data_IF_112383011178
#
_entry.id   IF_112383011178
#
_cell.length_a   1.000
_cell.length_b   1.000
_cell.length_c   1.000
_cell.angle_alpha   90.00
_cell.angle_beta   90.00
_cell.angle_gamma   90.00
#
_symmetry.space_group_name_H-M   'P 1'
#
loop_
_entity.id
_entity.type
_entity.pdbx_description
1 polymer ?
#
# COMPACT_ATOMS: atom_id res chain seq x y z
N UNK A 1 -16.06 1.41 3.27
CA UNK A 1 -15.23 0.15 3.70
C UNK A 1 -15.86 -1.19 4.30
N UNK A 2 -15.34 -2.15 3.75
CA UNK A 2 -15.49 -3.37 4.03
C UNK A 2 -15.36 -3.87 5.35
N UNK A 3 -15.83 -4.96 5.93
CA UNK A 3 -15.66 -5.24 7.07
C UNK A 3 -13.89 -6.15 6.92
N UNK A 4 -13.04 -6.93 6.35
CA UNK A 4 -12.25 -7.15 6.21
C UNK A 4 -10.98 -6.48 5.83
N UNK A 5 -11.38 -5.20 5.10
CA UNK A 5 -10.57 -4.07 5.19
C UNK A 5 -10.77 -3.35 6.17
N UNK A 6 -11.71 -3.70 7.06
CA UNK A 6 -10.97 -2.63 8.73
C UNK A 6 -10.67 -2.96 9.53
N UNK A 7 -10.67 -4.75 9.92
CA UNK A 7 -9.64 -5.57 10.20
C UNK A 7 -8.57 -5.80 9.61
N UNK A 8 -7.90 -5.41 8.54
CA UNK A 8 -6.87 -5.32 7.96
C UNK A 8 -6.01 -3.65 8.26
N UNK A 9 -6.87 -2.96 8.32
CA UNK A 9 -6.31 -1.77 8.64
C UNK A 9 -6.07 -1.22 10.27
N UNK A 10 -7.31 -1.63 11.12
CA UNK A 10 -7.34 -1.63 12.53
C UNK A 10 -5.67 -2.42 12.94
N UNK A 11 -5.27 -3.53 12.83
CA UNK A 11 -4.20 -4.00 12.96
C UNK A 11 -2.80 -3.19 12.68
N UNK A 12 -2.66 -2.32 12.12
CA UNK A 12 -2.21 -1.11 11.54
C UNK A 12 -0.59 -1.44 10.73
N UNK A 13 0.07 -0.81 10.31
CA UNK A 13 1.33 -1.09 9.81
C UNK A 13 1.47 -2.79 9.25
N UNK A 14 2.10 -3.06 7.94
CA UNK A 14 2.43 -4.51 7.88
C UNK A 14 4.05 -4.46 9.12
N UNK A 15 4.28 -5.84 9.92
CA UNK A 15 5.34 -5.87 10.66
C UNK A 15 6.67 -6.04 9.99
N UNK A 16 7.63 -6.09 10.42
CA UNK A 16 9.24 -5.87 9.96
C UNK A 16 9.75 -6.89 9.80
N UNK A 17 10.96 -7.55 9.51
CA UNK A 17 11.41 -8.76 10.02
C UNK A 17 11.86 -9.19 11.45
N UNK A 18 11.53 -8.78 12.28
CA UNK A 18 11.66 -9.07 13.63
C UNK A 18 10.30 -9.35 14.16
N UNK A 19 9.52 -9.35 13.69
CA UNK A 19 8.32 -10.49 13.96
C UNK A 19 8.18 -11.48 13.65
N UNK A 20 7.03 -12.42 14.50
CA UNK A 20 7.16 -14.03 14.13
C UNK A 20 6.27 -14.20 13.05
N UNK A 21 6.66 -15.32 13.03
CA UNK A 21 6.16 -16.30 11.79
C UNK A 21 4.40 -16.30 11.86
N UNK A 22 4.00 -16.70 12.85
CA UNK A 22 2.75 -16.57 13.38
C UNK A 22 1.78 -15.13 13.26
N UNK A 23 2.76 -14.14 13.17
CA UNK A 23 2.15 -13.00 12.94
C UNK A 23 2.06 -12.72 11.54
N UNK A 24 3.38 -12.82 10.66
CA UNK A 24 3.53 -12.42 9.68
C UNK A 24 2.29 -13.64 8.78
N UNK A 25 1.73 -14.68 9.40
CA UNK A 25 0.81 -15.42 8.43
C UNK A 25 -0.35 -15.09 8.93
N UNK A 26 -1.03 -14.88 10.24
CA UNK A 26 -1.88 -13.68 10.17
C UNK A 26 -2.43 -12.49 9.42
N UNK A 27 -0.98 -11.47 9.25
CA UNK A 27 -1.37 -10.51 8.32
C UNK A 27 -1.58 -11.32 7.28
N UNK A 28 -0.92 -12.42 6.46
CA UNK A 28 -1.16 -12.64 5.31
C UNK A 28 -2.85 -13.41 4.93
N UNK A 29 -3.56 -13.75 6.16
CA UNK A 29 -4.61 -14.44 5.98
C UNK A 29 -5.47 -12.93 6.18
N UNK A 30 -5.45 -12.05 6.63
CA UNK A 30 -6.17 -10.87 6.75
C UNK A 30 -5.88 -10.52 5.27
N UNK A 31 -4.87 -10.39 4.39
CA UNK A 31 -5.21 -9.62 3.39
C UNK A 31 -5.50 -10.72 1.89
N UNK A 32 -5.20 -11.65 2.61
CA UNK A 32 -6.28 -13.02 1.35
C UNK A 32 -7.49 -12.84 1.44
N UNK A 33 -8.45 -12.39 2.28
CA UNK A 33 -9.71 -12.03 2.56
C UNK A 33 -10.17 -10.98 2.26
N UNK A 34 -9.28 -9.69 1.39
CA UNK A 34 -9.87 -8.80 0.83
C UNK A 34 -9.46 -8.93 -0.27
N UNK A 35 -10.90 -9.11 -0.69
CA UNK A 35 -10.96 -9.36 -2.37
C UNK A 35 -11.20 -8.41 -3.21
N UNK A 36 -10.57 -8.01 -4.37
CA UNK A 36 -10.38 -6.73 -5.19
C UNK A 36 -11.65 -6.76 -6.26
N UNK A 37 -12.12 -5.91 -6.66
CA UNK A 37 -11.90 -4.41 -7.02
C UNK A 37 -11.74 -3.82 -6.08
N UNK A 38 -10.60 -3.34 -5.15
CA UNK A 38 -10.93 -2.40 -4.04
C UNK A 38 -11.59 -1.12 -4.30
N UNK A 39 -12.58 -0.03 -3.89
CA UNK A 39 -12.82 1.12 -3.82
C UNK A 39 -11.65 2.22 -3.20
N UNK A 40 -12.16 3.29 -4.06
CA UNK A 40 -10.85 4.45 -3.62
C UNK A 40 -10.74 4.68 -2.27
N UNK A 41 -11.79 4.59 -1.36
CA UNK A 41 -12.13 4.95 0.30
C UNK A 41 -10.89 3.33 1.30
N UNK A 42 -11.17 2.20 0.40
CA UNK A 42 -10.57 1.29 1.19
C UNK A 42 -8.53 1.57 0.79
N UNK A 43 -8.43 1.71 -0.76
CA UNK A 43 -7.16 1.53 -1.27
C UNK A 43 -6.95 2.75 -0.61
N UNK A 44 -7.32 4.12 -0.45
CA UNK A 44 -6.61 4.79 0.62
C UNK A 44 -6.04 4.58 2.04
N UNK A 45 -7.11 3.84 2.62
CA UNK A 45 -7.04 3.37 4.23
C UNK A 45 -5.80 2.19 3.82
N UNK A 46 -5.94 1.50 3.01
CA UNK A 46 -4.70 0.18 2.92
C UNK A 46 -3.22 0.94 2.51
N UNK A 47 -3.30 2.02 1.49
CA UNK A 47 -1.88 2.68 1.75
C UNK A 47 -1.68 3.42 2.95
N UNK A 48 -2.53 3.24 3.98
CA UNK A 48 -1.27 3.75 5.32
C UNK A 48 -0.88 2.16 5.96
N UNK A 49 -1.12 1.56 5.48
CA UNK A 49 -0.64 0.24 6.01
C UNK A 49 0.25 -0.70 5.68
N UNK A 50 1.51 0.44 4.67
CA UNK A 50 2.87 -0.26 4.69
C UNK A 50 3.43 -0.16 6.08
N UNK A 51 4.21 -1.23 5.88
CA UNK A 51 5.53 -1.32 6.96
C UNK A 51 6.50 -0.63 6.83
N UNK A 52 7.83 -0.37 7.30
CA UNK A 52 8.72 -0.07 7.39
C UNK A 52 9.62 -0.88 6.35
N UNK A 53 9.73 -2.32 5.63
CA UNK A 53 10.44 -2.89 5.24
C UNK A 53 9.48 -3.74 4.04
N UNK A 54 10.26 -4.73 3.05
CA UNK A 54 9.27 -5.47 2.04
C UNK A 54 9.74 -6.84 2.87
N UNK A 55 9.17 -7.31 4.16
CA UNK A 55 9.52 -8.60 4.45
C UNK A 55 7.97 -9.19 4.41
N UNK A 56 8.56 -10.79 3.73
CA UNK A 56 8.11 -11.96 3.52
C UNK A 56 7.11 -11.30 2.16
N UNK A 57 7.12 -10.35 1.05
CA UNK A 57 6.51 -10.04 0.23
C UNK A 57 5.23 -9.97 0.68
N UNK A 58 4.53 -9.55 1.91
CA UNK A 58 3.80 -9.07 1.91
C UNK A 58 2.74 -7.80 1.40
N UNK A 59 3.96 -7.22 1.67
CA UNK A 59 3.74 -5.48 1.31
C UNK A 59 3.80 -5.69 -0.43
N UNK A 60 3.82 -6.47 -1.29
CA UNK A 60 3.81 -6.21 -2.73
C UNK A 60 2.23 -7.01 -2.85
N UNK A 61 1.79 -7.81 -2.04
CA UNK A 61 0.45 -7.77 -2.46
C UNK A 61 -0.13 -7.18 -2.12
N UNK A 62 -0.34 -6.30 -0.60
CA UNK A 62 -0.90 -5.55 -0.45
C UNK A 62 -1.15 -4.28 -1.78
N UNK A 63 0.31 -3.48 -2.03
CA UNK A 63 0.51 -2.63 -3.09
C UNK A 63 -0.21 -3.31 -4.19
N UNK A 64 -0.63 -4.63 -4.40
CA UNK A 64 -1.12 -4.94 -5.73
C UNK A 64 -2.65 -4.93 -5.78
N UNK A 65 -3.08 -5.07 -4.01
CA UNK A 65 -4.32 -5.52 -3.97
C UNK A 65 -5.21 -4.19 -4.05
N UNK A 66 -3.93 -2.80 -3.41
CA UNK A 66 -4.30 -1.58 -3.65
C UNK A 66 -4.96 -1.15 -5.19
N UNK A 67 -3.94 -1.75 -6.41
CA UNK A 67 -3.66 -1.19 -7.93
C UNK A 67 -5.14 -1.91 -8.29
N UNK A 68 -5.86 -2.86 -7.75
CA UNK A 68 -7.13 -3.55 -8.10
C UNK A 68 -8.34 -2.26 -8.43
N UNK A 69 -8.29 -1.30 -7.70
CA UNK A 69 -9.00 -0.24 -7.29
C UNK A 69 -8.86 0.94 -8.19
N UNK A 70 -9.96 2.26 -8.00
CA UNK A 70 -9.59 3.65 -8.97
C UNK A 70 -8.18 4.12 -8.78
N UNK A 71 -7.32 4.00 -9.80
CA UNK A 71 -6.18 4.48 -9.60
C UNK A 71 -6.10 6.20 -10.48
N UNK A 72 -5.58 7.02 -9.57
CA UNK A 72 -4.37 6.91 -8.87
C UNK A 72 -4.93 6.57 -7.06
N UNK A 73 -4.37 6.09 -6.36
CA UNK A 73 -4.38 6.04 -4.91
C UNK A 73 -3.79 7.41 -4.19
N UNK A 74 -2.28 7.69 -4.51
CA UNK A 74 -1.73 9.16 -3.87
C UNK A 74 -1.57 9.58 -5.73
N UNK A 75 -2.24 11.27 -5.23
CA UNK A 75 -2.49 12.02 -6.40
C UNK A 75 -1.42 13.47 -5.84
N UNK A 76 -0.53 13.01 -5.15
CA UNK A 76 0.44 14.19 -4.25
C UNK A 76 1.95 13.21 -4.01
N UNK A 77 3.14 13.86 -4.18
CA UNK A 77 3.59 13.30 -4.24
C UNK A 77 4.16 12.83 -2.59
N UNK A 78 4.73 11.72 -2.01
CA UNK A 78 4.96 11.16 -0.66
C UNK A 78 6.36 12.27 -0.36
N UNK A 79 5.94 12.62 0.63
CA UNK A 79 7.34 13.19 1.82
C UNK A 79 8.65 12.38 1.63
N UNK A 80 9.54 13.49 1.82
CA UNK A 80 10.88 12.54 1.33
C UNK A 80 11.39 11.37 2.28
N UNK A 81 10.73 11.39 3.79
CA UNK A 81 10.74 10.24 4.49
C UNK A 81 9.73 9.64 4.73
N UNK A 82 8.74 9.03 3.42
CA UNK A 82 8.10 8.27 3.29
C UNK A 82 8.45 7.08 3.24
N UNK A 83 7.69 6.34 3.49
CA UNK A 83 7.84 4.56 3.20
C UNK A 83 8.15 4.14 1.87
N UNK A 84 9.16 3.68 1.28
CA UNK A 84 9.14 3.37 -0.28
C UNK A 84 8.21 2.44 -0.96
N UNK A 85 6.97 2.11 0.01
CA UNK A 85 5.76 1.53 -0.94
C UNK A 85 4.98 2.65 -1.39
N UNK A 86 4.81 3.74 -0.29
CA UNK A 86 4.53 5.27 -0.65
C UNK A 86 5.12 6.09 -1.64
N UNK A 87 6.42 5.97 -2.38
CA UNK A 87 6.92 6.37 -3.48
C UNK A 87 6.53 5.35 -4.52
N UNK A 88 6.92 4.26 -4.25
CA UNK A 88 6.51 2.99 -5.54
C UNK A 88 4.89 3.30 -6.13
N UNK A 89 4.18 3.79 -4.93
CA UNK A 89 2.78 3.69 -5.97
C UNK A 89 2.52 5.16 -6.27
N UNK A 90 3.32 6.09 -5.92
CA UNK A 90 3.15 7.20 -6.85
C UNK A 90 3.72 6.73 -8.04
N UNK A 91 5.04 6.09 -8.05
CA UNK A 91 6.20 6.42 -9.43
C UNK A 91 5.27 5.40 -10.33
N UNK A 92 4.38 4.81 -9.95
CA UNK A 92 3.64 3.80 -11.10
C UNK A 92 2.62 4.78 -11.34
N UNK A 93 1.69 5.64 -10.77
CA UNK A 93 1.22 6.29 -11.03
C UNK A 93 1.45 7.56 -11.89
N UNK A 94 2.81 8.40 -12.16
CA UNK A 94 3.11 8.75 -12.53
C UNK A 94 3.55 8.24 -13.95
N UNK A 95 4.06 6.99 -13.90
CA UNK A 95 4.10 6.11 -14.88
C UNK A 95 3.21 5.67 -16.28
N UNK A 96 2.10 5.63 -15.34
CA UNK A 96 0.94 5.56 -16.25
C UNK A 96 0.51 6.61 -16.52
N UNK A 97 1.12 7.72 -16.80
CA UNK A 97 0.17 9.22 -16.43
C UNK A 97 -0.87 9.05 -15.92
N UNK A 98 -1.57 8.64 -14.57
CA UNK A 98 -2.05 9.30 -13.92
C UNK A 98 -1.91 10.47 -12.92
N UNK A 99 -1.07 10.90 -12.81
CA UNK A 99 -0.18 12.03 -12.23
C UNK A 99 0.44 12.62 -12.75
N UNK A 100 0.79 13.93 -12.98
CA UNK A 100 2.00 14.63 -13.47
C UNK A 100 2.86 14.58 -12.82
N UNK A 101 3.95 13.76 -13.22
CA UNK A 101 5.16 13.92 -12.51
C UNK A 101 6.03 15.57 -12.04
N UNK A 102 6.13 15.53 -11.41
CA UNK A 102 6.77 16.56 -10.66
C UNK A 102 8.42 16.26 -11.55
N UNK A 103 7.69 17.25 -12.86
CA UNK A 103 9.43 17.22 -13.82
C UNK A 103 10.65 17.61 -13.18
N UNK A 104 11.40 16.87 -13.08
CA UNK A 104 12.72 17.28 -12.17
C UNK A 104 13.30 18.05 -13.36
N UNK A 105 13.15 19.59 -12.90
CA UNK A 105 14.12 20.73 -13.19
C UNK A 105 14.83 21.08 -11.56
N UNK A 106 15.92 20.20 -11.56
CA UNK A 106 17.10 20.86 -10.57
C UNK A 106 18.48 20.68 -11.25
N UNK A 107 18.98 21.79 -11.47
CA UNK A 107 20.18 22.42 -12.58
C UNK A 107 21.52 21.62 -11.53
#
# INVERSE_FOLDING_TARGET
MRPEVRTFVADGPLPDWDASEDEIDRRVAQLNAVHGPVSHEEAAALAGCFGPDDCYGVAWSLLHLIETGPNPVLTTRPAADAGEWSHRLYDRAVRAGLVEGVGGAEA
#
